data_IF_095186090509
#
_entry.id   IF_095186090509
#
_cell.length_a   1.000
_cell.length_b   1.000
_cell.length_c   1.000
_cell.angle_alpha   90.00
_cell.angle_beta   90.00
_cell.angle_gamma   90.00
#
_symmetry.space_group_name_H-M   'P 1'
#
loop_
_entity.id
_entity.type
_entity.pdbx_description
1 polymer ?
#
# COMPACT_ATOMS: atom_id res chain seq x y z
N UNK A 1 -4.56 7.86 -3.26
CA UNK A 1 -4.18 7.62 -4.79
C UNK A 1 -4.98 6.14 -5.50
N UNK A 2 -5.33 4.76 -4.67
CA UNK A 2 -6.23 3.48 -5.44
C UNK A 2 -7.13 4.26 -6.04
N UNK A 3 -7.82 4.87 -4.58
CA UNK A 3 -9.46 5.15 -5.40
C UNK A 3 -9.76 6.28 -6.04
N UNK A 4 -8.47 7.18 -6.80
CA UNK A 4 -8.57 8.41 -7.54
C UNK A 4 -8.61 7.93 -8.90
N UNK A 5 -7.33 6.77 -8.79
CA UNK A 5 -6.98 6.25 -9.96
C UNK A 5 -7.37 4.90 -10.71
N UNK A 6 -7.96 4.01 -9.79
CA UNK A 6 -8.45 2.52 -10.03
C UNK A 6 -10.04 2.85 -10.21
N UNK A 7 -10.12 2.48 -11.44
CA UNK A 7 -11.73 1.85 -11.44
C UNK A 7 -11.91 0.47 -10.89
N UNK A 8 -12.56 -0.04 -10.15
CA UNK A 8 -12.55 -1.57 -9.91
C UNK A 8 -13.49 -2.53 -11.30
N UNK A 9 -14.20 -1.81 -11.44
CA UNK A 9 -14.76 -2.96 -12.88
C UNK A 9 -13.94 -3.27 -13.76
N UNK A 10 -13.30 -2.41 -14.54
CA UNK A 10 -11.64 -2.55 -14.89
C UNK A 10 -11.18 -3.42 -14.80
N UNK A 11 -10.30 -3.41 -13.52
CA UNK A 11 -9.73 -3.77 -12.14
C UNK A 11 -10.17 -5.74 -12.59
N UNK A 12 -11.34 -4.95 -11.74
CA UNK A 12 -11.72 -7.29 -12.13
C UNK A 12 -11.93 -7.90 -13.36
N UNK A 13 -12.54 -6.97 -14.39
CA UNK A 13 -12.58 -7.54 -16.03
C UNK A 13 -11.18 -7.79 -16.53
N UNK A 14 -10.42 -7.53 -16.00
CA UNK A 14 -9.02 -8.03 -16.73
C UNK A 14 -7.82 -8.77 -15.37
N UNK A 15 -8.76 -9.61 -14.84
CA UNK A 15 -7.84 -10.14 -13.02
C UNK A 15 -7.66 -11.63 -14.17
N UNK A 16 -6.20 -11.83 -13.88
CA UNK A 16 -5.88 -13.15 -14.24
C UNK A 16 -6.24 -14.08 -13.40
N UNK A 17 -6.27 -15.76 -13.91
CA UNK A 17 -6.53 -16.64 -13.41
C UNK A 17 -5.28 -16.98 -12.59
N UNK A 18 -5.75 -17.96 -11.48
CA UNK A 18 -4.44 -18.62 -10.45
C UNK A 18 -3.89 -17.30 -9.33
N UNK A 19 -3.64 -17.95 -8.41
CA UNK A 19 -3.49 -17.18 -7.06
C UNK A 19 -2.03 -16.20 -7.18
N UNK A 20 -0.89 -16.64 -7.62
CA UNK A 20 -0.19 -16.31 -8.08
C UNK A 20 -0.46 -14.77 -9.40
N UNK A 21 -0.88 -15.46 -10.35
CA UNK A 21 -1.49 -14.13 -11.21
C UNK A 21 -2.22 -13.40 -10.92
N UNK A 22 -3.08 -13.57 -10.07
CA UNK A 22 -4.18 -12.08 -9.15
C UNK A 22 -3.28 -11.65 -8.36
N UNK A 23 -1.76 -11.93 -7.37
CA UNK A 23 -1.16 -11.33 -6.25
C UNK A 23 -0.03 -10.33 -7.33
N UNK A 24 0.31 -10.94 -8.74
CA UNK A 24 0.79 -10.11 -9.40
C UNK A 24 0.30 -9.27 -10.12
N UNK A 25 -0.88 -9.14 -10.41
CA UNK A 25 -1.80 -7.98 -11.21
C UNK A 25 -1.91 -6.87 -10.19
N UNK A 26 -2.27 -7.48 -8.83
CA UNK A 26 -2.20 -6.66 -7.61
C UNK A 26 -1.33 -5.89 -7.78
N UNK A 27 0.09 -6.12 -7.81
CA UNK A 27 0.94 -5.27 -7.52
C UNK A 27 1.46 -4.81 -8.39
N UNK A 28 0.66 -5.03 -9.54
CA UNK A 28 1.33 -4.36 -10.77
C UNK A 28 0.02 -2.46 -11.08
N UNK A 29 -1.25 -2.97 -10.76
CA UNK A 29 -2.17 -2.23 -10.63
C UNK A 29 -1.46 -1.20 -9.27
N UNK A 30 -1.17 -1.29 -8.26
CA UNK A 30 -0.24 -0.84 -7.01
C UNK A 30 0.96 0.16 -7.97
N UNK A 31 1.78 -0.65 -8.26
CA UNK A 31 2.89 0.13 -8.94
C UNK A 31 2.39 1.51 -9.80
N UNK A 32 1.12 0.98 -10.75
CA UNK A 32 0.61 2.15 -11.41
C UNK A 32 -0.39 3.32 -10.94
N UNK A 33 -0.98 3.21 -9.79
CA UNK A 33 -1.20 4.39 -9.28
C UNK A 33 -0.67 5.07 -8.38
N UNK A 34 0.16 4.56 -8.16
CA UNK A 34 1.77 5.48 -7.23
C UNK A 34 2.46 5.83 -7.73
N UNK A 35 2.68 5.40 -9.17
CA UNK A 35 3.51 6.07 -10.13
C UNK A 35 2.87 7.25 -10.31
N UNK A 36 1.65 7.50 -11.07
CA UNK A 36 0.97 8.51 -11.63
C UNK A 36 0.81 9.47 -9.93
N UNK A 37 0.32 9.20 -8.96
CA UNK A 37 0.46 9.86 -7.80
C UNK A 37 1.82 10.39 -7.29
N UNK A 38 3.14 9.76 -7.95
CA UNK A 38 4.59 10.25 -7.50
C UNK A 38 4.88 11.16 -8.27
N UNK A 39 4.53 11.20 -9.56
CA UNK A 39 4.87 12.43 -10.60
C UNK A 39 3.94 13.61 -10.40
N UNK A 40 2.83 13.56 -9.91
CA UNK A 40 1.99 14.68 -9.40
C UNK A 40 2.85 15.21 -8.13
N UNK A 41 3.05 14.86 -6.95
CA UNK A 41 3.35 14.98 -5.59
C UNK A 41 4.57 14.24 -5.73
N UNK A 42 5.77 15.34 -5.60
CA UNK A 42 7.45 14.75 -5.44
C UNK A 42 7.56 14.31 -3.72
N UNK A 43 6.61 14.63 -2.91
CA UNK A 43 7.02 14.32 -1.59
C UNK A 43 6.57 12.94 -1.58
N UNK A 44 5.39 12.58 -1.83
CA UNK A 44 4.89 11.27 -2.29
C UNK A 44 5.72 10.03 -2.81
N UNK A 45 6.49 10.79 -3.77
CA UNK A 45 7.63 9.84 -4.69
C UNK A 45 8.82 9.56 -3.85
N UNK A 46 9.15 10.40 -3.27
CA UNK A 46 10.59 10.42 -1.83
C UNK A 46 9.49 9.31 -1.03
N UNK A 47 8.72 9.54 -0.34
CA UNK A 47 8.34 8.90 0.52
C UNK A 47 7.84 6.84 -0.14
N UNK A 48 7.57 6.82 -0.76
CA UNK A 48 7.65 5.67 -1.69
C UNK A 48 9.03 4.97 -1.73
N UNK A 49 9.56 5.82 -2.36
CA UNK A 49 11.37 5.50 -2.66
C UNK A 49 11.81 4.87 -1.66
N UNK A 50 12.13 5.70 -0.18
CA UNK A 50 12.51 5.34 0.50
C UNK A 50 11.78 4.59 1.51
N UNK A 51 10.33 4.05 1.53
CA UNK A 51 9.74 2.52 1.89
C UNK A 51 10.46 1.43 1.40
N UNK A 52 10.48 1.35 0.11
CA UNK A 52 11.23 0.22 -0.68
C UNK A 52 12.31 0.05 -0.20
N UNK A 53 13.48 1.05 -0.31
CA UNK A 53 14.70 1.14 0.39
C UNK A 53 14.86 0.55 1.59
N UNK A 54 13.92 1.13 2.19
CA UNK A 54 14.09 0.20 4.12
C UNK A 54 13.52 -1.15 3.74
N UNK A 55 11.89 -1.58 2.74
CA UNK A 55 11.92 -2.96 2.89
C UNK A 55 13.14 -3.91 2.83
N UNK A 56 14.03 -3.84 2.01
CA UNK A 56 15.13 -4.70 1.83
C UNK A 56 16.60 -4.01 2.19
N UNK A 57 16.47 -3.56 3.65
CA UNK A 57 17.86 -3.09 4.04
C UNK A 57 18.14 -4.08 5.46
N UNK A 58 16.83 -4.63 5.82
CA UNK A 58 17.27 -5.48 7.01
C UNK A 58 17.27 -7.15 6.85
N UNK A 59 16.89 -7.39 5.40
CA UNK A 59 16.85 -8.56 4.35
C UNK A 59 18.97 -9.01 4.80
N UNK A 60 18.77 -10.19 5.10
CA UNK A 60 20.19 -10.88 5.15
C UNK A 60 20.70 -11.36 3.50
N UNK A 61 22.00 -10.96 2.94
CA UNK A 61 22.09 -11.30 1.57
C UNK A 61 22.50 -12.98 1.63
N UNK A 62 22.65 -13.12 3.09
CA UNK A 62 23.48 -14.59 3.52
C UNK A 62 22.47 -15.58 3.79
N UNK A 63 21.19 -15.04 3.33
CA UNK A 63 19.81 -16.65 3.49
C UNK A 63 19.40 -16.27 2.17
N UNK A 64 19.35 -15.49 1.31
CA UNK A 64 18.77 -15.54 0.03
C UNK A 64 20.05 -16.54 -0.95
N UNK A 65 20.15 -17.45 -1.04
CA UNK A 65 20.69 -19.05 -1.81
C UNK A 65 20.27 -19.34 -2.92
N UNK A 66 19.25 -19.54 -2.90
CA UNK A 66 18.30 -20.21 -4.04
C UNK A 66 16.75 -19.61 -4.54
N UNK A 67 16.38 -19.63 -5.36
CA UNK A 67 15.22 -19.05 -6.16
C UNK A 67 14.20 -19.42 -5.24
N UNK A 68 14.00 -20.51 -4.38
CA UNK A 68 12.90 -21.02 -3.45
C UNK A 68 13.24 -20.18 -2.23
N UNK A 69 13.94 -19.50 -2.09
CA UNK A 69 14.47 -18.27 -1.04
C UNK A 69 13.84 -17.06 -1.19
N UNK A 70 13.20 -16.68 -2.49
CA UNK A 70 12.77 -15.40 -2.82
C UNK A 70 11.67 -15.68 -3.54
N UNK A 71 10.41 -14.87 -3.07
CA UNK A 71 8.71 -15.32 -3.37
C UNK A 71 9.31 -14.20 -4.97
N UNK A 72 8.36 -14.21 -5.90
CA UNK A 72 8.65 -14.23 -7.16
C UNK A 72 7.98 -12.96 -6.94
N UNK A 73 6.97 -13.17 -6.16
CA UNK A 73 5.78 -11.83 -5.82
C UNK A 73 6.64 -10.56 -5.50
N UNK A 74 7.64 -10.51 -4.36
CA UNK A 74 8.42 -10.04 -3.90
C UNK A 74 9.75 -8.97 -5.40
N UNK A 75 9.98 -10.52 -6.27
CA UNK A 75 11.03 -10.36 -7.17
C UNK A 75 10.29 -9.17 -8.17
N UNK A 76 9.29 -9.40 -8.69
CA UNK A 76 8.01 -8.95 -9.06
C UNK A 76 8.35 -7.50 -8.84
N UNK A 77 7.18 -7.18 -7.75
CA UNK A 77 6.90 -5.89 -7.45
C UNK A 77 8.88 -4.77 -7.21
N UNK A 78 9.70 -5.66 -6.81
CA UNK A 78 11.17 -4.56 -7.07
C UNK A 78 11.27 -4.99 -8.70
N UNK A 79 10.92 -5.65 -9.12
CA UNK A 79 11.63 -5.01 -10.96
C UNK A 79 10.47 -3.77 -11.66
N UNK A 80 9.45 -4.05 -11.23
CA UNK A 80 8.63 -3.09 -12.10
C UNK A 80 8.91 -1.79 -11.31
N UNK A 81 9.08 -1.76 -9.94
CA UNK A 81 9.75 0.07 -9.12
C UNK A 81 10.65 0.17 -9.58
N UNK A 82 12.05 -0.72 -10.10
CA UNK A 82 12.97 -0.37 -10.77
C UNK A 82 12.84 0.22 -11.55
N UNK A 83 11.87 -0.26 -12.69
CA UNK A 83 11.70 0.29 -13.95
C UNK A 83 10.98 1.25 -13.89
N UNK A 84 9.57 1.74 -13.11
CA UNK A 84 8.89 3.18 -13.12
C UNK A 84 8.91 4.27 -12.63
N UNK A 85 10.10 3.83 -11.37
CA UNK A 85 10.39 4.97 -10.49
C UNK A 85 11.85 4.87 -10.69
N UNK A 86 12.84 4.64 -11.14
CA UNK A 86 13.89 4.53 -11.61
C UNK A 86 15.36 4.55 -10.44
N UNK A 87 14.30 3.23 -9.26
CA UNK A 87 15.41 3.38 -8.08
C UNK A 87 16.35 2.68 -8.66
N UNK A 88 17.73 3.12 -7.53
CA UNK A 88 19.22 2.06 -8.13
C UNK A 88 19.07 0.67 -7.30
N UNK A 89 18.92 0.05 -8.19
CA UNK A 89 19.08 -1.68 -7.00
C UNK A 89 20.61 -1.76 -6.16
N UNK A 90 20.15 -1.93 -4.29
CA UNK A 90 21.35 -2.27 -3.40
C UNK A 90 21.97 -3.40 -3.86
N UNK A 91 23.05 -3.66 -3.04
CA UNK A 91 23.48 -5.14 -3.33
C UNK A 91 22.39 -6.26 -3.30
N UNK A 92 21.73 -6.57 -1.99
CA UNK A 92 20.47 -7.18 -1.38
C UNK A 92 19.22 -7.06 -2.76
N UNK A 93 18.63 -6.23 -3.04
CA UNK A 93 18.39 -5.69 -4.37
C UNK A 93 18.36 -6.34 -5.85
N UNK A 94 19.65 -6.10 -5.94
CA UNK A 94 20.24 -7.21 -7.17
C UNK A 94 20.41 -8.62 -7.34
N UNK A 95 20.68 -8.97 -5.78
CA UNK A 95 20.90 -10.63 -5.68
C UNK A 95 19.15 -11.10 -5.80
N UNK A 96 18.46 -10.73 -5.57
CA UNK A 96 17.09 -10.98 -5.70
C UNK A 96 16.63 -10.91 -6.35
N UNK A 97 16.79 -9.61 -7.45
CA UNK A 97 16.56 -9.71 -9.21
C UNK A 97 17.60 -10.54 -10.27
N UNK A 98 18.74 -11.24 -9.63
CA UNK A 98 19.41 -11.80 -10.19
C UNK A 98 18.91 -13.24 -10.66
N UNK A 99 18.02 -14.03 -9.78
CA UNK A 99 17.27 -14.96 -9.78
C UNK A 99 16.52 -15.02 -10.69
N UNK A 100 15.28 -14.04 -10.61
CA UNK A 100 14.31 -13.75 -11.34
C UNK A 100 14.67 -13.13 -12.57
N UNK A 101 15.84 -12.52 -12.83
CA UNK A 101 16.15 -11.22 -13.66
C UNK A 101 15.49 -11.84 -15.39
N UNK A 102 16.14 -12.82 -15.80
CA UNK A 102 16.43 -13.75 -16.68
C UNK A 102 15.17 -13.83 -17.71
N UNK A 103 14.12 -14.36 -16.36
CA UNK A 103 12.83 -14.70 -16.50
C UNK A 103 11.46 -13.39 -17.08
N UNK A 104 12.23 -12.25 -15.89
CA UNK A 104 11.47 -11.37 -16.49
C UNK A 104 11.95 -10.54 -17.90
N UNK A 105 13.02 -10.50 -17.75
CA UNK A 105 14.00 -9.71 -19.08
C UNK A 105 13.10 -10.50 -21.04
N UNK A 106 12.81 -11.42 -20.64
CA UNK A 106 12.48 -12.67 -21.66
C UNK A 106 11.27 -11.63 -21.78
N UNK A 107 9.90 -12.18 -20.99
CA UNK A 107 8.57 -11.74 -20.67
C UNK A 107 8.31 -10.58 -20.73
N UNK A 108 8.59 -9.43 -20.19
CA UNK A 108 8.35 -8.25 -19.41
C UNK A 108 8.59 -7.14 -20.19
N UNK A 109 10.17 -7.08 -20.46
CA UNK A 109 10.94 -6.29 -21.24
C UNK A 109 10.49 -5.29 -22.10
N UNK A 110 10.06 -6.12 -23.09
CA UNK A 110 9.22 -5.21 -24.55
C UNK A 110 8.22 -4.72 -23.85
N UNK A 111 7.22 -5.39 -22.97
CA UNK A 111 5.86 -4.65 -22.85
C UNK A 111 5.95 -3.59 -21.53
N UNK A 112 7.51 -3.41 -21.04
CA UNK A 112 7.22 -2.49 -20.09
C UNK A 112 7.35 -1.01 -20.43
N UNK A 113 7.79 -1.45 -21.73
CA UNK A 113 7.94 -0.05 -22.74
C UNK A 113 6.17 0.03 -23.00
N UNK A 114 5.70 -0.48 -23.60
CA UNK A 114 4.28 -0.45 -23.95
C UNK A 114 3.34 0.13 -22.43
N UNK A 115 3.83 -0.12 -21.47
CA UNK A 115 2.82 0.26 -20.14
C UNK A 115 3.45 1.45 -19.81
N UNK A 116 4.80 2.28 -20.11
CA UNK A 116 4.85 3.98 -19.41
C UNK A 116 4.11 4.67 -20.62
N UNK A 117 3.44 3.93 -21.65
CA UNK A 117 2.58 4.83 -22.52
C UNK A 117 1.10 4.89 -22.13
N UNK A 118 1.08 3.73 -21.15
CA UNK A 118 -0.65 3.60 -21.02
C UNK A 118 -0.63 3.64 -19.32
N UNK A 119 0.61 4.48 -18.75
CA UNK A 119 0.16 4.33 -17.32
C UNK A 119 -1.54 5.20 -16.79
N UNK A 120 -2.06 6.22 -17.78
CA UNK A 120 -2.84 6.88 -17.59
C UNK A 120 -4.54 6.36 -18.17
N UNK A 121 -4.15 4.75 -18.91
CA UNK A 121 -5.60 4.14 -19.51
C UNK A 121 -5.71 2.95 -18.74
N UNK A 122 -5.87 2.56 -17.46
CA UNK A 122 -5.95 1.93 -16.93
C UNK A 122 -6.42 0.32 -17.58
N UNK A 123 -7.58 0.54 -18.63
CA UNK A 123 -7.89 -0.46 -19.43
C UNK A 123 -7.00 -1.26 -20.02
N UNK A 124 -6.18 -0.28 -20.93
CA UNK A 124 -5.11 -0.41 -21.92
C UNK A 124 -4.02 -1.46 -20.71
N UNK A 125 -3.52 -0.77 -19.58
CA UNK A 125 -2.21 -0.92 -18.71
C UNK A 125 -3.00 -2.54 -18.24
N UNK A 126 -3.99 -2.73 -17.58
CA UNK A 126 -4.80 -3.59 -17.06
C UNK A 126 -4.67 -4.89 -18.18
N UNK A 127 -4.79 -4.72 -19.14
CA UNK A 127 -4.87 -5.56 -20.47
C UNK A 127 -3.32 -6.11 -20.59
N UNK A 128 -2.53 -5.08 -20.77
CA UNK A 128 -1.16 -5.34 -21.53
C UNK A 128 -0.60 -6.18 -20.07
N UNK A 129 -0.96 -5.99 -18.90
CA UNK A 129 -0.08 -6.83 -17.57
C UNK A 129 -0.73 -8.13 -17.76
N UNK A 130 -2.06 -8.21 -17.82
CA UNK A 130 -2.96 -9.61 -18.01
C UNK A 130 -2.10 -10.71 -18.56
N UNK A 131 -2.07 -10.10 -20.23
CA UNK A 131 -1.22 -11.01 -21.32
C UNK A 131 0.25 -10.90 -20.51
N UNK A 132 0.96 -10.31 -20.04
CA UNK A 132 2.49 -10.46 -19.69
C UNK A 132 2.00 -11.65 -18.53
N UNK A 133 1.19 -11.25 -17.56
CA UNK A 133 1.40 -12.45 -16.76
C UNK A 133 0.85 -13.56 -17.19
N UNK A 134 -0.22 -14.01 -17.95
CA UNK A 134 0.10 -15.20 -18.32
C UNK A 134 0.80 -15.65 -19.37
N UNK A 135 1.03 -15.25 -19.87
CA UNK A 135 2.78 -15.60 -20.58
C UNK A 135 4.08 -15.89 -19.81
N UNK A 136 4.08 -15.44 -18.19
CA UNK A 136 4.83 -16.10 -17.60
C UNK A 136 4.18 -17.75 -16.95
N UNK A 137 4.82 -18.31 -17.49
CA UNK A 137 4.38 -19.75 -17.69
C UNK A 137 4.76 -20.44 -15.61
N UNK A 138 3.63 -20.00 -15.33
CA UNK A 138 3.54 -20.52 -13.76
C UNK A 138 2.81 -21.51 -13.47
N UNK A 139 3.58 -22.81 -12.96
CA UNK A 139 2.70 -24.01 -12.69
C UNK A 139 1.73 -23.14 -11.55
N UNK A 140 0.78 -22.80 -11.94
CA UNK A 140 -0.02 -22.61 -10.22
C UNK A 140 -0.85 -23.75 -10.10
N UNK A 141 -0.32 -24.58 -9.23
CA UNK A 141 -1.01 -25.85 -8.91
C UNK A 141 -1.92 -25.24 -8.55
N UNK A 142 -2.97 -24.79 -8.57
CA UNK A 142 -4.45 -24.38 -7.79
C UNK A 142 -5.46 -24.25 -8.93
N UNK A 143 -4.73 -24.14 -10.23
CA UNK A 143 -5.63 -23.81 -11.22
C UNK A 143 -6.32 -25.27 -11.89
N UNK A 144 -6.15 -26.39 -11.74
CA UNK A 144 -6.64 -27.69 -12.25
C UNK A 144 -7.20 -28.37 -11.60
N UNK A 145 -8.09 -27.72 -10.20
CA UNK A 145 -9.17 -28.39 -9.17
C UNK A 145 -10.57 -27.84 -9.29
N UNK A 146 -10.82 -26.35 -10.02
CA UNK A 146 -12.04 -25.78 -9.78
C UNK A 146 -13.13 -26.04 -11.11
N UNK A 147 -12.29 -26.95 -12.58
CA UNK A 147 -13.01 -27.47 -13.32
C UNK A 147 -14.01 -28.71 -13.47
N UNK A 148 -14.05 -29.21 -12.71
CA UNK A 148 -14.39 -30.28 -12.40
C UNK A 148 -16.00 -30.71 -11.60
N UNK A 149 -16.42 -30.05 -11.51
CA UNK A 149 -17.97 -30.26 -10.46
C UNK A 149 -19.16 -29.19 -11.41
N UNK A 150 -19.34 -28.80 -11.97
CA UNK A 150 -20.34 -28.22 -12.72
C UNK A 150 -20.89 -28.25 -14.16
N UNK A 151 -21.20 -29.61 -14.48
CA UNK A 151 -21.80 -30.43 -15.33
C UNK A 151 -22.34 -31.60 -14.97
N UNK A 152 -23.01 -31.64 -14.20
CA UNK A 152 -24.94 -32.72 -14.34
C UNK A 152 -25.82 -32.19 -13.70
N UNK A 153 -26.85 -31.12 -14.03
CA UNK A 153 -27.83 -31.80 -13.84
C UNK A 153 -29.29 -30.98 -14.30
N UNK A 154 -29.59 -30.71 -15.41
CA UNK A 154 -30.96 -30.92 -16.43
C UNK A 154 -31.88 -31.44 -16.84
N UNK A 155 -32.68 -32.10 -16.16
CA UNK A 155 -34.00 -32.29 -17.09
C UNK A 155 -34.78 -33.31 -15.65
N UNK A 156 -35.99 -32.50 -15.47
CA UNK A 156 -37.41 -32.47 -15.37
C UNK A 156 -38.34 -33.85 -14.60
N UNK A 157 -39.12 -32.66 -13.60
CA UNK A 157 -40.19 -32.92 -13.59
C UNK A 157 -40.75 -31.88 -12.26
N UNK A 158 -42.20 -31.54 -12.14
CA UNK A 158 -43.35 -31.23 -12.03
C UNK A 158 -43.74 -31.27 -11.13
N UNK A 159 -44.38 -30.43 -10.03
CA UNK A 159 -45.90 -30.45 -9.43
C UNK A 159 -45.17 -30.93 -7.89
N UNK A 160 -45.56 -30.02 -6.24
CA UNK A 160 -47.16 -29.68 -6.37
C UNK A 160 -46.93 -28.82 -4.88
N UNK A 161 -47.81 -27.71 -4.96
CA UNK A 161 -48.06 -26.37 -3.76
C UNK A 161 -47.24 -26.19 -2.44
N UNK A 162 -47.73 -25.11 -2.19
CA UNK A 162 -47.72 -24.31 -1.06
C UNK A 162 -46.33 -24.03 -0.05
N UNK A 163 -46.34 -23.11 0.30
CA UNK A 163 -47.30 -21.99 0.70
C UNK A 163 -46.63 -21.16 2.04
N UNK A 164 -46.13 -20.04 2.19
CA UNK A 164 -45.91 -18.32 2.86
C UNK A 164 -45.41 -19.07 4.17
N UNK A 165 -43.69 -18.19 4.27
CA UNK A 165 -43.47 -17.17 5.20
C UNK A 165 -42.69 -16.38 5.00
N UNK A 166 -43.35 -15.14 5.40
CA UNK A 166 -41.87 -13.88 5.54
C UNK A 166 -40.89 -14.42 6.34
N UNK A 167 -39.91 -13.49 6.52
CA UNK A 167 -39.46 -12.71 7.52
C UNK A 167 -38.20 -11.80 6.97
N UNK A 168 -39.01 -10.30 6.55
CA UNK A 168 -37.66 -9.24 6.73
C UNK A 168 -37.15 -9.35 8.08
N UNK A 169 -36.01 -9.16 7.78
CA UNK A 169 -35.01 -8.11 9.34
C UNK A 169 -34.05 -7.29 8.69
N UNK A 170 -34.99 -5.99 8.80
CA UNK A 170 -34.59 -4.98 8.80
C UNK A 170 -32.74 -4.43 9.74
N UNK A 171 -32.08 -3.77 8.91
CA UNK A 171 -31.24 -2.27 9.82
C UNK A 171 -30.72 -3.30 11.21
N UNK A 172 -29.20 -2.93 10.99
CA UNK A 172 -28.40 -1.91 11.76
C UNK A 172 -27.16 -1.30 11.38
N UNK A 173 -27.42 -0.14 11.00
CA UNK A 173 -25.76 0.88 10.98
C UNK A 173 -25.58 0.89 12.40
N UNK A 174 -24.30 0.51 12.33
CA UNK A 174 -23.80 1.14 13.41
C UNK A 174 -22.40 1.79 13.04
N UNK A 175 -22.41 2.68 12.93
CA UNK A 175 -21.97 4.06 13.41
C UNK A 175 -20.73 3.63 14.51
N UNK A 176 -19.74 3.76 13.90
CA UNK A 176 -18.47 3.62 14.76
C UNK A 176 -17.76 4.78 15.36
N UNK A 177 -18.40 5.56 16.72
CA UNK A 177 -17.50 6.38 16.72
C UNK A 177 -16.34 5.99 17.62
N UNK A 178 -15.12 6.19 16.86
CA UNK A 178 -14.30 6.01 17.10
C UNK A 178 -13.65 7.08 18.31
N UNK A 179 -14.49 6.71 19.80
CA UNK A 179 -14.13 7.82 21.02
C UNK A 179 -12.39 7.45 21.34
N UNK A 180 -11.29 8.54 20.70
CA UNK A 180 -10.10 8.15 21.18
C UNK A 180 -10.00 8.78 22.50
N UNK A 181 -9.78 7.61 23.69
CA UNK A 181 -9.26 7.73 24.95
C UNK A 181 -8.35 7.21 24.93
N UNK A 182 -7.06 7.54 24.94
CA UNK A 182 -6.14 7.40 24.84
C UNK A 182 -5.34 7.90 26.61
N UNK A 183 -5.22 6.68 27.31
CA UNK A 183 -4.42 6.77 28.54
C UNK A 183 -3.22 6.95 28.31
N UNK A 184 -2.75 7.79 28.74
CA UNK A 184 -1.33 8.93 29.29
C UNK A 184 -0.42 7.87 29.44
N UNK A 185 -0.33 6.85 29.66
CA UNK A 185 0.73 5.42 30.38
C UNK A 185 1.58 4.91 29.78
N UNK A 186 1.45 4.84 28.03
CA UNK A 186 1.88 3.85 27.47
C UNK A 186 2.85 4.72 25.81
N UNK A 187 3.25 6.05 26.12
CA UNK A 187 4.14 6.22 25.74
C UNK A 187 5.84 6.97 26.49
N UNK A 188 5.88 5.84 27.30
CA UNK A 188 7.64 5.77 27.61
C UNK A 188 8.29 4.49 27.21
N UNK A 189 7.61 3.93 26.21
CA UNK A 189 8.65 2.71 25.59
C UNK A 189 9.08 2.81 24.44
N UNK A 190 9.46 4.13 23.54
CA UNK A 190 9.65 3.60 22.57
C UNK A 190 10.98 5.03 22.11
N UNK A 191 11.89 5.16 23.26
CA UNK A 191 13.07 5.84 23.09
C UNK A 191 14.70 5.72 23.23
N UNK A 192 14.83 4.42 22.99
CA UNK A 192 16.21 3.78 23.66
C UNK A 192 17.16 4.28 22.44
N UNK A 193 17.42 5.98 21.94
CA UNK A 193 17.93 6.00 21.40
C UNK A 193 18.96 7.44 21.69
N UNK A 194 18.77 7.92 22.85
CA UNK A 194 19.65 8.98 23.12
C UNK A 194 20.25 9.27 24.57
N UNK A 195 21.38 8.59 24.41
CA UNK A 195 22.46 8.79 25.29
C UNK A 195 22.94 9.99 25.40
N UNK A 196 22.12 10.90 25.98
CA UNK A 196 22.85 12.07 26.48
C UNK A 196 21.69 13.15 27.73
N UNK A 197 22.26 13.08 28.67
CA UNK A 197 22.30 14.43 29.41
C UNK A 197 21.02 13.52 30.96
N UNK A 198 21.92 12.45 31.35
CA UNK A 198 21.74 11.83 32.61
C UNK A 198 21.62 12.55 33.39
N UNK A 199 22.43 14.10 33.47
CA UNK A 199 23.08 15.05 34.86
C UNK A 199 22.06 16.35 34.89
N UNK A 200 20.58 16.09 34.52
CA UNK A 200 20.27 17.38 34.79
C UNK A 200 18.51 16.54 35.77
N UNK A 201 18.28 15.49 35.35
CA UNK A 201 17.32 14.62 35.84
C UNK A 201 17.25 14.31 37.27
N UNK A 202 18.72 14.78 38.22
CA UNK A 202 18.25 14.37 39.61
C UNK A 202 17.91 15.75 40.88
N UNK A 203 18.10 16.90 39.65
CA UNK A 203 17.37 18.20 40.15
C UNK A 203 16.14 18.71 40.52
N UNK A 204 15.09 17.25 40.02
CA UNK A 204 13.86 17.54 39.80
C UNK A 204 13.12 16.68 40.76
N UNK A 205 13.56 16.62 41.86
CA UNK A 205 13.10 16.61 43.39
C UNK A 205 12.67 17.70 44.39
N UNK A 206 11.57 18.16 43.62
CA UNK A 206 11.21 19.09 44.85
C UNK A 206 10.08 20.24 44.49
N UNK A 207 9.95 20.80 43.21
CA UNK A 207 9.15 21.75 42.66
C UNK A 207 8.46 21.62 41.64
N UNK A 208 6.69 21.50 42.25
CA UNK A 208 5.91 20.93 41.22
C UNK A 208 6.06 21.95 39.74
N UNK A 209 6.42 23.33 39.86
CA UNK A 209 6.15 24.48 39.05
C UNK A 209 7.68 24.29 37.80
N UNK A 210 8.92 23.38 38.13
CA UNK A 210 9.64 22.81 37.36
C UNK A 210 9.38 21.89 36.21
N UNK A 211 8.51 21.16 37.02
CA UNK A 211 7.91 19.71 35.84
C UNK A 211 6.82 20.72 34.58
N UNK A 212 5.73 21.20 35.37
CA UNK A 212 5.35 22.06 34.39
C UNK A 212 5.99 22.83 32.94
N UNK A 213 7.10 23.88 33.01
CA UNK A 213 8.17 24.29 32.36
C UNK A 213 8.56 23.33 31.15
N UNK A 214 9.27 22.26 32.32
CA UNK A 214 10.02 21.14 31.05
C UNK A 214 9.00 20.52 30.34
N UNK A 215 7.54 19.66 30.40
CA UNK A 215 6.51 19.38 29.32
C UNK A 215 6.14 20.08 28.30
N UNK A 216 6.32 21.72 28.55
CA UNK A 216 6.04 22.73 27.54
C UNK A 216 7.01 23.00 26.80
N UNK A 217 8.35 22.57 27.65
CA UNK A 217 9.58 22.80 26.46
C UNK A 217 10.00 21.48 25.47
N UNK A 218 9.48 20.24 26.30
CA UNK A 218 9.44 18.90 25.43
C UNK A 218 8.86 18.51 23.89
N UNK A 219 7.81 19.84 23.96
CA UNK A 219 7.29 19.76 22.59
C UNK A 219 7.50 20.56 21.81
N UNK A 220 8.46 21.61 22.29
CA UNK A 220 8.72 22.40 21.20
C UNK A 220 10.03 22.27 20.23
N UNK A 221 10.70 20.99 20.88
CA UNK A 221 12.08 20.49 20.06
C UNK A 221 11.71 19.24 19.49
N UNK A 222 10.39 18.50 19.48
CA UNK A 222 9.95 17.09 18.92
C UNK A 222 9.28 17.21 17.81
N UNK A 223 8.80 18.59 17.08
CA UNK A 223 7.99 19.45 15.79
C UNK A 223 9.22 19.83 15.07
N UNK A 224 9.38 19.40 14.12
CA UNK A 224 10.04 20.24 12.86
C UNK A 224 9.45 20.05 11.71
N UNK A 225 9.41 21.60 11.58
CA UNK A 225 8.21 22.06 10.07
C UNK A 225 9.29 21.71 8.87
N UNK A 226 8.90 21.10 8.41
CA UNK A 226 9.34 20.71 7.13
C UNK A 226 9.42 22.05 5.83
N UNK A 227 8.02 22.51 5.45
CA UNK A 227 8.48 23.44 4.49
C UNK A 227 7.24 24.02 4.80
N UNK A 228 6.62 25.63 4.38
CA UNK A 228 5.72 26.31 4.85
C UNK A 228 5.26 27.04 3.18
N UNK A 229 5.74 26.23 2.37
CA UNK A 229 5.12 27.10 1.14
C UNK A 229 3.92 27.05 0.63
N UNK A 230 3.31 25.94 1.59
CA UNK A 230 1.65 25.19 1.03
C UNK A 230 0.84 26.01 2.15
N UNK A 231 1.09 26.55 3.30
CA UNK A 231 0.84 27.00 4.50
C UNK A 231 0.09 29.14 3.85
N UNK A 232 -0.95 28.79 3.94
CA UNK A 232 -2.02 30.51 4.02
C UNK A 232 -2.08 30.95 5.62
N UNK A 233 -1.47 32.17 5.65
CA UNK A 233 -1.84 33.12 6.99
C UNK A 233 -2.65 33.94 6.21
N UNK A 234 -3.35 33.86 7.09
CA UNK A 234 -5.05 35.12 7.15
C UNK A 234 -5.27 35.96 7.59
N UNK A 235 -5.70 37.02 7.88
CA UNK A 235 -5.82 37.87 9.31
C UNK A 235 -7.82 37.26 9.73
N UNK A 236 -7.93 37.02 10.73
CA UNK A 236 -9.34 36.41 11.15
C UNK A 236 -10.65 37.34 10.64
N UNK A 237 -10.27 38.40 10.09
CA UNK A 237 -11.21 39.50 9.77
C UNK A 237 -11.59 39.38 7.98
N UNK A 238 -10.74 38.24 7.37
CA UNK A 238 -10.42 37.81 5.88
C UNK A 238 -11.25 36.67 5.55
N UNK A 239 -11.26 35.82 7.21
CA UNK A 239 -11.65 34.54 7.17
C UNK A 239 -13.32 34.87 7.52
N UNK A 240 -14.09 35.79 7.87
CA UNK A 240 -15.03 36.03 7.95
C UNK A 240 -16.30 36.49 6.75
N UNK A 241 -16.82 35.47 6.44
CA UNK A 241 -17.68 36.38 5.35
C UNK A 241 -19.16 37.37 5.76
N UNK A 242 -19.84 38.15 5.07
CA UNK A 242 -20.72 39.29 5.78
C UNK A 242 -22.33 38.53 5.95
N UNK A 243 -22.71 37.26 5.07
CA UNK A 243 -23.32 35.95 5.49
C UNK A 243 -23.35 35.43 7.05
N UNK A 244 -22.05 35.30 7.45
CA UNK A 244 -21.89 34.45 8.93
C UNK A 244 -22.00 35.86 9.98
N UNK A 245 -22.33 37.32 9.95
CA UNK A 245 -22.74 37.67 11.06
C UNK A 245 -24.16 38.13 10.85
N UNK A 246 -24.66 37.17 11.73
CA UNK A 246 -26.21 37.64 11.94
C UNK A 246 -26.51 37.90 12.35
#
# INVERSE_FOLDING_TARGET
MKIKYTDKKIYLKNEPEGTIGKSLYAIAEKVRYEKIGSDKLKGIKNNITKCYENKFKNKKIEEIKTEADVPITESFELYMRSHFFKIKPNKTTKKILSYWQDLFDKNLKKKLKELDNCLENQSKFNHIVSEMINNLDFKDTNSKEEEKEAQKNKSSSENDSGESNQASKEEKNQENEYNFNIDDADINSMNENDSLNQNEAEKIKGDPNLKKRYQKNLFKDSYKIFTNEYDEIKEAEELENEEEII
#
